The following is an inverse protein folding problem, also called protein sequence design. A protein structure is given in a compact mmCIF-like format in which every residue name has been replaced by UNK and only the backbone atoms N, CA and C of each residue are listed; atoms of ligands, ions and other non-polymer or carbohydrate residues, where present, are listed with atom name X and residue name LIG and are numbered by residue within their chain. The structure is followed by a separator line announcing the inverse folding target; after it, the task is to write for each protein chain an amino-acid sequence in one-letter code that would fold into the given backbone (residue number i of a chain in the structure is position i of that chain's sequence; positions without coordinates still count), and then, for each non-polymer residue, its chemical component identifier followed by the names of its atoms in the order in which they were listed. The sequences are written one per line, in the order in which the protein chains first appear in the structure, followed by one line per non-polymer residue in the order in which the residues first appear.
data_IF_769563535903
#
_entry.id   IF_769563535903
#
_cell.length_a   1.000
_cell.length_b   1.000
_cell.length_c   1.000
_cell.angle_alpha   90.00
_cell.angle_beta   90.00
_cell.angle_gamma   90.00
#
_symmetry.space_group_name_H-M   'P 1'
#
loop_
_entity.id
_entity.type
_entity.pdbx_description
1 polymer ?
#
# COMPACT_ATOMS: atom_id res chain seq x y z
N UNK A 1 16.09 -19.13 -45.27
CA UNK A 1 17.07 -18.51 -43.69
C UNK A 1 16.71 -17.62 -42.84
N UNK A 2 16.41 -17.85 -41.93
CA UNK A 2 15.39 -16.80 -40.94
C UNK A 2 16.69 -16.07 -40.02
N UNK A 3 16.54 -14.63 -40.29
CA UNK A 3 17.25 -13.82 -38.97
C UNK A 3 16.25 -12.26 -39.14
N UNK A 4 15.27 -12.22 -37.92
CA UNK A 4 14.74 -10.89 -37.03
C UNK A 4 14.62 -10.07 -37.28
N UNK A 5 13.68 -9.19 -37.33
CA UNK A 5 13.26 -8.05 -37.84
C UNK A 5 13.17 -7.38 -36.00
N UNK A 6 14.11 -6.80 -35.85
CA UNK A 6 14.32 -5.90 -34.84
C UNK A 6 14.94 -4.67 -34.42
N UNK A 7 15.22 -4.15 -35.90
CA UNK A 7 15.53 -2.37 -35.84
C UNK A 7 14.47 -1.81 -36.27
N UNK A 8 13.51 -1.47 -35.18
CA UNK A 8 12.42 -0.39 -35.60
C UNK A 8 12.36 0.62 -34.20
N UNK A 9 12.98 1.94 -35.17
CA UNK A 9 12.88 2.91 -34.10
C UNK A 9 12.76 3.24 -32.65
N UNK A 10 14.02 2.68 -31.38
CA UNK A 10 13.84 3.47 -30.64
C UNK A 10 14.28 4.79 -30.37
N UNK A 11 13.46 5.64 -30.06
CA UNK A 11 13.31 7.39 -29.19
C UNK A 11 14.78 7.23 -28.81
N UNK A 12 15.38 8.39 -28.46
CA UNK A 12 16.70 8.48 -28.26
C UNK A 12 16.48 8.51 -27.05
N UNK A 13 15.35 8.78 -25.73
CA UNK A 13 14.42 8.26 -24.41
C UNK A 13 14.84 6.82 -24.43
N UNK A 14 14.18 5.75 -25.36
CA UNK A 14 13.94 4.33 -25.00
C UNK A 14 15.31 3.55 -25.47
N UNK A 15 16.46 4.62 -26.20
CA UNK A 15 17.99 3.53 -26.12
C UNK A 15 18.50 4.07 -25.00
N UNK A 16 18.70 5.72 -24.14
CA UNK A 16 19.13 5.84 -23.26
C UNK A 16 18.80 4.82 -22.39
N UNK A 17 17.82 4.33 -21.65
CA UNK A 17 16.67 3.31 -21.17
C UNK A 17 17.71 1.83 -21.41
N UNK A 18 17.55 1.65 -22.88
CA UNK A 18 17.70 0.07 -22.66
C UNK A 18 19.35 0.06 -22.99
N UNK A 19 20.60 1.22 -23.08
CA UNK A 19 21.80 1.28 -22.89
C UNK A 19 21.97 1.34 -21.27
N UNK A 20 21.23 1.85 -20.44
CA UNK A 20 21.34 2.01 -19.13
C UNK A 20 21.25 0.51 -18.62
N UNK A 21 20.41 -0.01 -18.76
CA UNK A 21 19.87 -1.38 -18.22
C UNK A 21 21.22 -2.45 -18.60
N UNK A 22 21.73 -2.20 -19.86
CA UNK A 22 22.92 -3.34 -20.19
C UNK A 22 23.95 -2.90 -19.62
N UNK A 23 23.88 -1.59 -18.95
CA UNK A 23 25.19 -1.36 -18.25
C UNK A 23 25.19 -1.19 -16.59
N UNK A 24 23.91 -1.73 -16.13
CA UNK A 24 23.48 -1.92 -14.86
C UNK A 24 24.33 -3.15 -14.50
N UNK A 25 25.01 -2.45 -13.34
CA UNK A 25 26.53 -3.40 -12.79
C UNK A 25 25.44 -3.82 -11.44
N UNK A 26 24.74 -5.45 -11.70
CA UNK A 26 24.06 -6.08 -10.77
C UNK A 26 25.01 -6.36 -9.61
N UNK A 27 26.22 -6.34 -9.84
CA UNK A 27 26.99 -6.83 -8.34
C UNK A 27 27.10 -5.61 -7.60
N UNK A 28 27.11 -4.49 -7.80
CA UNK A 28 27.23 -3.23 -6.80
C UNK A 28 26.04 -3.13 -6.35
N UNK A 29 24.71 -3.33 -6.71
CA UNK A 29 23.75 -3.28 -6.49
C UNK A 29 23.33 -4.24 -4.73
N UNK A 30 23.88 -5.81 -5.50
CA UNK A 30 24.08 -6.87 -4.27
C UNK A 30 24.78 -6.39 -3.11
N UNK A 31 25.81 -5.88 -3.30
CA UNK A 31 26.65 -5.48 -2.06
C UNK A 31 26.28 -3.87 -1.81
N UNK A 32 24.83 -3.28 -1.93
CA UNK A 32 24.78 -2.42 -1.45
C UNK A 32 23.71 -2.60 -0.45
N UNK A 33 24.48 -3.23 1.03
CA UNK A 33 23.69 -3.58 2.16
C UNK A 33 22.71 -2.65 2.59
N UNK A 34 23.24 -1.29 2.88
CA UNK A 34 22.59 -0.52 3.32
C UNK A 34 20.96 0.32 2.68
N UNK A 35 21.10 0.68 1.08
CA UNK A 35 19.68 0.16 0.38
C UNK A 35 19.14 -0.84 0.88
N UNK A 36 19.38 -1.91 0.66
CA UNK A 36 18.55 -3.35 0.74
C UNK A 36 17.74 -3.03 1.97
N UNK A 37 18.73 -2.87 3.29
CA UNK A 37 18.22 -2.79 4.60
C UNK A 37 17.14 -1.46 4.95
N UNK A 38 17.12 -0.72 4.26
CA UNK A 38 16.66 0.75 4.28
C UNK A 38 15.52 0.34 3.52
N UNK A 39 14.99 -0.30 2.36
CA UNK A 39 14.43 -1.16 1.27
C UNK A 39 13.06 -1.79 2.70
N UNK A 40 14.03 -2.80 2.90
CA UNK A 40 13.20 -4.05 3.99
C UNK A 40 12.50 -3.02 5.04
N UNK A 41 13.57 -1.96 5.57
CA UNK A 41 12.79 -1.55 6.47
C UNK A 41 11.55 -0.79 5.84
N UNK A 42 11.54 0.24 4.96
CA UNK A 42 10.37 0.68 4.59
C UNK A 42 9.25 -0.08 4.28
N UNK A 43 9.30 -1.56 3.57
CA UNK A 43 8.70 -1.85 3.22
C UNK A 43 7.92 -3.23 4.64
N UNK A 44 8.17 -3.15 5.64
CA UNK A 44 8.31 -3.48 6.62
C UNK A 44 7.28 -2.61 7.54
N UNK A 45 7.92 -1.43 7.62
CA UNK A 45 6.96 -0.26 7.96
C UNK A 45 5.59 -0.50 7.37
N UNK A 46 5.60 -0.35 5.87
CA UNK A 46 4.05 -0.38 5.19
C UNK A 46 3.33 -1.07 5.19
N UNK A 47 3.73 -2.62 5.51
CA UNK A 47 2.82 -3.62 5.56
C UNK A 47 2.53 -3.83 7.36
N UNK A 48 3.07 -3.61 8.38
CA UNK A 48 3.01 -2.85 9.40
C UNK A 48 1.34 -1.95 9.47
N UNK A 49 1.82 -1.30 8.70
CA UNK A 49 0.96 -0.05 8.67
C UNK A 49 -0.49 -0.26 8.30
N UNK A 50 -0.43 -1.71 7.08
CA UNK A 50 -1.85 -1.60 6.75
C UNK A 50 -3.10 -2.23 7.22
N UNK A 51 -4.20 -1.49 7.25
CA UNK A 51 -5.35 -1.77 8.02
C UNK A 51 -5.57 -2.96 6.88
N UNK A 52 -6.26 -4.21 8.40
CA UNK A 52 -6.29 -5.52 8.19
C UNK A 52 -8.08 -5.42 8.24
N UNK A 53 -8.60 -6.25 7.10
CA UNK A 53 -10.38 -5.90 6.96
C UNK A 53 -10.73 -7.15 7.88
N UNK A 54 -11.89 -7.12 8.33
CA UNK A 54 -12.51 -7.93 9.50
C UNK A 54 -13.89 -8.14 8.79
N UNK A 55 -15.15 -9.19 8.49
CA UNK A 55 -16.20 -8.83 8.24
C UNK A 55 -16.98 -9.08 9.93
N UNK A 56 -17.44 -8.25 9.82
CA UNK A 56 -18.79 -8.04 11.21
C UNK A 56 -20.05 -8.14 10.97
N UNK A 57 -20.75 -9.20 11.28
CA UNK A 57 -22.36 -9.38 11.11
C UNK A 57 -23.02 -8.08 12.37
N UNK A 58 -24.29 -7.40 11.41
CA UNK A 58 -24.73 -6.62 12.28
C UNK A 58 -26.32 -6.91 11.90
N UNK A 59 -27.30 -6.69 13.02
CA UNK A 59 -28.54 -6.71 12.83
C UNK A 59 -29.04 -5.51 11.71
N UNK A 60 -30.44 -5.47 10.87
CA UNK A 60 -30.43 -4.38 10.41
C UNK A 60 -30.71 -3.05 10.91
N UNK A 61 -31.57 -3.26 11.88
CA UNK A 61 -31.63 -2.13 12.99
C UNK A 61 -30.72 -1.33 13.30
N UNK A 62 -29.89 -2.12 14.10
CA UNK A 62 -28.30 -1.31 14.77
C UNK A 62 -28.01 -1.01 13.64
N UNK A 63 -27.95 -1.45 12.04
CA UNK A 63 -27.14 -0.88 11.29
C UNK A 63 -28.18 0.63 10.74
N UNK A 64 -29.31 0.87 10.78
CA UNK A 64 -29.87 1.83 10.31
C UNK A 64 -29.61 2.47 11.45
N UNK A 65 -29.62 3.01 12.97
CA UNK A 65 -29.30 3.06 13.82
C UNK A 65 -28.07 4.08 14.02
N UNK A 66 -26.94 3.14 13.63
CA UNK A 66 -25.16 3.71 13.17
C UNK A 66 -25.44 4.56 12.04
N UNK A 67 -26.34 4.18 10.76
CA UNK A 67 -26.47 4.95 9.60
C UNK A 67 -26.65 6.53 10.56
N UNK A 68 -27.74 6.70 11.14
CA UNK A 68 -28.78 8.08 11.26
C UNK A 68 -27.67 8.40 12.54
N UNK A 69 -26.96 8.23 13.31
CA UNK A 69 -25.66 8.89 14.22
C UNK A 69 -24.76 9.22 13.59
N UNK A 70 -24.16 8.27 12.46
CA UNK A 70 -22.78 8.95 11.77
C UNK A 70 -23.40 10.04 10.85
N UNK A 71 -24.60 9.78 10.06
CA UNK A 71 -24.98 10.73 9.35
C UNK A 71 -25.28 12.18 10.28
N UNK A 72 -25.62 12.76 11.67
CA UNK A 72 -25.86 13.74 12.41
C UNK A 72 -24.42 14.47 12.22
N UNK A 73 -23.40 13.16 12.89
CA UNK A 73 -22.14 13.92 12.89
C UNK A 73 -21.48 14.72 11.73
N UNK A 74 -21.86 13.90 10.58
CA UNK A 74 -21.62 14.35 8.93
C UNK A 74 -20.42 13.44 8.86
N UNK A 75 -20.21 12.35 9.55
CA UNK A 75 -19.44 11.16 8.86
C UNK A 75 -20.11 9.76 8.41
N UNK A 76 -19.61 9.22 7.76
CA UNK A 76 -19.60 8.03 6.72
C UNK A 76 -19.69 7.20 8.10
N UNK A 77 -20.56 6.14 7.84
CA UNK A 77 -21.20 4.53 9.01
C UNK A 77 -20.35 4.07 9.04
N UNK A 78 -19.40 3.53 8.12
CA UNK A 78 -17.69 2.74 8.50
C UNK A 78 -16.95 3.75 9.39
N UNK A 79 -16.41 5.09 8.74
CA UNK A 79 -15.68 6.10 10.08
C UNK A 79 -15.97 5.78 11.32
N UNK A 80 -17.27 6.44 11.10
CA UNK A 80 -17.58 6.15 12.56
C UNK A 80 -17.47 4.95 13.56
N UNK A 81 -18.37 3.79 12.67
CA UNK A 81 -17.45 2.32 13.47
C UNK A 81 -16.06 2.51 13.81
N UNK A 82 -15.12 3.11 12.71
CA UNK A 82 -13.89 3.05 13.02
C UNK A 82 -13.33 3.53 14.76
N UNK A 83 -13.91 4.88 14.35
CA UNK A 83 -13.81 5.85 15.53
C UNK A 83 -14.01 5.22 16.67
N UNK A 84 -14.94 4.75 16.91
CA UNK A 84 -15.78 3.75 18.22
C UNK A 84 -15.23 2.94 18.47
N UNK A 85 -14.51 2.09 17.61
CA UNK A 85 -13.42 0.72 17.78
C UNK A 85 -12.66 1.45 18.49
N UNK A 86 -11.12 2.48 17.71
CA UNK A 86 -10.33 2.92 18.26
C UNK A 86 -10.56 3.70 19.77
N UNK A 87 -11.56 4.83 19.76
CA UNK A 87 -11.49 5.23 21.10
C UNK A 87 -11.64 4.10 22.30
N UNK A 88 -12.37 3.04 21.74
CA UNK A 88 -13.11 2.33 23.32
C UNK A 88 -11.44 1.27 23.29
N UNK A 89 -10.98 0.72 22.43
CA UNK A 89 -9.50 0.04 22.51
C UNK A 89 -8.69 0.84 23.41
N UNK A 90 -8.44 1.96 22.98
CA UNK A 90 -7.65 3.15 23.44
C UNK A 90 -8.07 3.47 25.06
N UNK A 91 -8.97 3.83 25.63
CA UNK A 91 -9.47 3.70 26.72
C UNK A 91 -9.17 2.33 27.58
N UNK A 92 -9.43 1.16 26.92
CA UNK A 92 -8.99 -0.15 27.25
C UNK A 92 -7.44 -0.15 27.78
N UNK A 93 -6.38 0.14 26.62
CA UNK A 93 -5.03 0.14 27.10
C UNK A 93 -4.62 1.07 28.07
N UNK A 94 -5.16 2.16 28.66
CA UNK A 94 -4.61 2.92 29.40
C UNK A 94 -5.36 3.34 31.07
N UNK A 95 -6.03 1.84 30.95
CA UNK A 95 -6.50 0.93 32.63
C UNK A 95 -5.69 -0.19 32.66
#
# INVERSE_FOLDING_TARGET
MNKNKKDVYLDKEEKEIIESLENLDFKTIENDIENIEKLQKAAKEYIEKQDKTITLRISASDLNKIKAVSSKKGLRYQTFIKSIIHQYVEKEIQN
#
